data_IF_441981491774
#
_entry.id   IF_441981491774
#
_cell.length_a   1.000
_cell.length_b   1.000
_cell.length_c   1.000
_cell.angle_alpha   90.00
_cell.angle_beta   90.00
_cell.angle_gamma   90.00
#
_symmetry.space_group_name_H-M   'P 1'
#
loop_
_entity.id
_entity.type
_entity.pdbx_description
1 polymer ?
#
# COMPACT_ATOMS: atom_id res chain seq x y z
N UNK A 1 -5.56 7.53 -20.84
CA UNK A 1 -5.43 5.41 -20.85
C UNK A 1 -4.72 5.47 -19.26
N UNK A 2 -5.83 4.21 -18.65
CA UNK A 2 -5.44 3.50 -17.23
C UNK A 2 -4.35 1.89 -17.86
N UNK A 3 -3.21 1.91 -17.36
CA UNK A 3 -2.40 0.95 -17.30
C UNK A 3 -2.73 0.40 -15.61
N UNK A 4 -3.03 -1.18 -15.52
CA UNK A 4 -2.89 -1.87 -14.82
C UNK A 4 -1.85 -2.65 -14.63
N UNK A 5 -0.87 -2.67 -13.86
CA UNK A 5 0.56 -3.37 -13.37
C UNK A 5 -0.30 -4.38 -12.18
N UNK A 6 -0.13 -5.99 -13.10
CA UNK A 6 0.10 -6.82 -12.15
C UNK A 6 1.24 -7.83 -11.68
N UNK A 7 1.82 -7.80 -11.01
CA UNK A 7 3.20 -8.56 -10.79
C UNK A 7 2.65 -10.53 -10.44
N UNK A 8 3.83 -11.15 -11.11
CA UNK A 8 2.54 -12.51 -11.37
C UNK A 8 4.26 -13.04 -10.56
N UNK A 9 4.44 -13.90 -9.54
CA UNK A 9 4.94 -15.16 -8.90
C UNK A 9 4.42 -16.24 -8.24
N UNK A 10 4.34 -17.07 -9.16
CA UNK A 10 3.80 -18.60 -8.25
C UNK A 10 2.57 -18.40 -7.58
N UNK A 11 1.77 -17.50 -8.39
CA UNK A 11 0.26 -17.34 -8.37
C UNK A 11 -0.90 -18.10 -9.60
N UNK A 12 -0.32 -19.32 -10.63
CA UNK A 12 -1.02 -19.65 -11.34
C UNK A 12 -2.40 -20.42 -11.04
N UNK A 13 -2.83 -20.61 -10.13
CA UNK A 13 -3.89 -21.08 -9.46
C UNK A 13 -4.70 -19.57 -9.41
N UNK A 14 -4.80 -18.80 -9.00
CA UNK A 14 -5.46 -17.38 -8.82
C UNK A 14 -5.65 -16.20 -10.09
N UNK A 15 -4.08 -16.05 -11.22
CA UNK A 15 -4.34 -15.00 -11.79
C UNK A 15 -5.31 -15.22 -12.84
N UNK A 16 -6.12 -16.25 -13.41
CA UNK A 16 -6.81 -16.24 -14.05
C UNK A 16 -8.04 -15.40 -13.88
N UNK A 17 -8.49 -15.53 -12.56
CA UNK A 17 -9.18 -15.18 -11.84
C UNK A 17 -8.99 -13.29 -11.38
N UNK A 18 -7.74 -13.18 -11.01
CA UNK A 18 -7.60 -11.64 -11.64
C UNK A 18 -7.50 -10.98 -11.88
N UNK A 19 -7.53 -11.30 -13.60
CA UNK A 19 -6.74 -10.69 -14.83
C UNK A 19 -8.68 -10.50 -15.03
N UNK A 20 -9.64 -11.58 -15.49
CA UNK A 20 -10.80 -11.61 -15.35
C UNK A 20 -11.21 -10.60 -14.72
N UNK A 21 -11.23 -10.38 -13.53
CA UNK A 21 -11.76 -9.66 -12.85
C UNK A 21 -11.57 -8.10 -13.42
N UNK A 22 -10.29 -7.39 -13.73
CA UNK A 22 -9.61 -6.58 -14.66
C UNK A 22 -10.16 -6.26 -15.58
N UNK A 23 -10.50 -7.08 -16.72
CA UNK A 23 -10.74 -7.07 -17.69
C UNK A 23 -12.20 -6.83 -17.76
N UNK A 24 -13.00 -7.49 -16.61
CA UNK A 24 -14.60 -6.72 -16.75
C UNK A 24 -14.84 -5.43 -16.30
N UNK A 25 -13.76 -4.46 -15.86
CA UNK A 25 -14.13 -3.58 -15.04
C UNK A 25 -14.25 -2.27 -16.65
N UNK A 26 -15.29 -2.66 -17.67
CA UNK A 26 -15.99 -1.44 -18.52
C UNK A 26 -15.17 0.01 -18.46
N UNK A 27 -13.82 -0.33 -18.79
CA UNK A 27 -12.78 0.64 -19.02
C UNK A 27 -12.08 0.58 -20.44
N UNK A 28 -12.45 1.70 -21.46
CA UNK A 28 -12.72 1.32 -23.13
C UNK A 28 -10.46 1.65 -23.29
N UNK A 29 -10.07 2.55 -22.26
CA UNK A 29 -8.79 3.16 -22.66
C UNK A 29 -8.20 2.67 -21.33
N UNK A 30 -7.69 1.11 -21.13
CA UNK A 30 -7.11 0.45 -20.38
C UNK A 30 -6.15 -0.72 -21.16
N UNK A 31 -5.04 -0.62 -20.06
CA UNK A 31 -4.52 -1.75 -20.58
C UNK A 31 -3.62 -2.66 -19.10
N UNK A 32 -3.34 -4.05 -19.18
CA UNK A 32 -2.63 -4.66 -18.63
C UNK A 32 -1.66 -5.04 -18.63
N UNK A 33 -0.58 -4.56 -17.59
CA UNK A 33 0.52 -5.44 -17.80
C UNK A 33 0.96 -6.21 -16.92
N UNK A 34 1.36 -7.53 -17.00
CA UNK A 34 1.83 -9.00 -16.67
C UNK A 34 3.18 -8.64 -16.96
N UNK A 35 3.02 -8.56 -15.42
CA UNK A 35 4.86 -8.88 -15.05
C UNK A 35 5.34 -10.49 -14.50
N UNK A 36 5.84 -10.94 -15.27
CA UNK A 36 6.15 -12.60 -14.78
C UNK A 36 7.47 -12.32 -13.92
N UNK A 37 7.48 -12.38 -13.05
CA UNK A 37 9.28 -12.63 -12.09
C UNK A 37 9.84 -13.87 -12.12
N UNK A 38 9.62 -14.15 -12.81
CA UNK A 38 10.26 -15.95 -13.29
C UNK A 38 9.63 -16.73 -12.43
N UNK A 39 8.12 -17.02 -12.06
CA UNK A 39 7.42 -18.00 -11.85
C UNK A 39 8.01 -19.52 -11.98
N UNK A 40 8.19 -20.21 -11.18
CA UNK A 40 8.84 -21.67 -11.39
C UNK A 40 6.84 -22.49 -11.75
N UNK A 41 6.19 -22.00 -11.71
CA UNK A 41 4.83 -22.72 -11.52
C UNK A 41 3.92 -22.68 -13.27
N UNK A 42 3.37 -22.59 -13.44
CA UNK A 42 2.23 -22.54 -14.70
C UNK A 42 2.00 -21.18 -15.27
N UNK A 43 2.53 -20.20 -14.35
CA UNK A 43 1.66 -18.42 -14.21
C UNK A 43 2.42 -17.93 -15.77
N UNK A 44 3.69 -17.98 -15.89
CA UNK A 44 4.71 -17.36 -17.02
C UNK A 44 3.50 -17.89 -18.58
N UNK A 45 2.74 -19.47 -18.67
CA UNK A 45 2.56 -19.90 -19.62
C UNK A 45 0.53 -19.28 -19.79
N UNK A 46 0.44 -19.24 -18.38
CA UNK A 46 -0.87 -18.23 -18.38
C UNK A 46 -1.24 -17.08 -18.94
N UNK A 47 0.47 -16.32 -18.44
CA UNK A 47 -0.02 -14.94 -18.59
C UNK A 47 0.19 -14.34 -20.71
N UNK A 48 1.47 -15.75 -20.90
CA UNK A 48 0.99 -15.43 -22.29
C UNK A 48 -0.09 -15.78 -23.24
N UNK A 49 -0.97 -17.06 -22.69
CA UNK A 49 -2.48 -17.18 -22.87
C UNK A 49 -3.20 -16.28 -22.73
N UNK A 50 -3.16 -15.50 -21.61
CA UNK A 50 -3.90 -14.23 -21.68
C UNK A 50 -3.48 -13.07 -22.75
N UNK A 51 -2.09 -12.89 -23.02
CA UNK A 51 -2.01 -11.90 -24.06
C UNK A 51 -2.44 -12.10 -25.71
N UNK A 52 -2.07 -13.75 -25.69
CA UNK A 52 -2.68 -14.44 -27.12
C UNK A 52 -3.79 -13.83 -27.61
N UNK A 53 -4.57 -13.74 -26.44
CA UNK A 53 -6.26 -13.94 -26.15
C UNK A 53 -6.52 -12.50 -26.32
N UNK A 54 -6.32 -11.69 -26.35
CA UNK A 54 -6.24 -9.89 -25.99
C UNK A 54 -5.02 -9.01 -26.26
N UNK A 55 -4.78 -9.06 -27.16
CA UNK A 55 -3.03 -8.39 -27.64
C UNK A 55 -3.66 -6.89 -27.99
N UNK A 56 -4.26 -6.44 -27.88
CA UNK A 56 -4.45 -5.33 -28.10
C UNK A 56 -4.65 -4.17 -26.02
N UNK A 57 -4.69 -4.98 -25.57
CA UNK A 57 -4.88 -5.12 -24.23
C UNK A 57 -3.97 -5.60 -22.94
N UNK A 58 -3.64 -6.75 -23.16
CA UNK A 58 -2.48 -7.44 -22.24
C UNK A 58 -1.18 -7.44 -23.08
N UNK A 59 -0.37 -7.11 -22.11
CA UNK A 59 1.33 -7.44 -22.32
C UNK A 59 1.97 -8.09 -21.39
N UNK A 60 2.81 -8.80 -21.77
CA UNK A 60 3.59 -9.69 -20.64
C UNK A 60 4.79 -9.17 -20.84
N UNK A 61 5.36 -9.16 -19.34
CA UNK A 61 6.77 -8.99 -19.23
C UNK A 61 7.49 -10.13 -18.73
N UNK A 62 8.11 -11.16 -18.80
CA UNK A 62 9.10 -11.90 -18.56
C UNK A 62 10.59 -11.49 -17.78
N UNK A 63 10.45 -11.57 -16.71
CA UNK A 63 11.85 -11.74 -15.80
C UNK A 63 13.14 -12.24 -16.14
N UNK A 64 14.48 -12.17 -16.25
CA UNK A 64 15.11 -13.23 -16.60
C UNK A 64 15.49 -14.00 -15.46
N UNK A 65 15.09 -13.36 -14.40
CA UNK A 65 15.44 -14.12 -12.61
C UNK A 65 14.22 -13.35 -11.77
N UNK A 66 14.09 -14.28 -10.84
CA UNK A 66 13.12 -13.63 -9.89
C UNK A 66 14.25 -12.30 -9.28
N UNK A 67 13.64 -11.25 -9.10
CA UNK A 67 13.62 -10.08 -8.75
C UNK A 67 12.76 -9.53 -7.09
N UNK A 68 11.88 -10.07 -7.24
CA UNK A 68 10.65 -9.50 -5.97
C UNK A 68 9.96 -8.68 -6.57
N UNK A 69 8.92 -8.26 -5.47
CA UNK A 69 7.96 -7.55 -6.25
C UNK A 69 8.09 -6.27 -6.32
N UNK A 70 9.28 -5.72 -5.75
CA UNK A 70 9.56 -4.33 -5.90
C UNK A 70 9.67 -4.16 -7.55
N UNK A 71 10.83 -5.35 -8.25
CA UNK A 71 11.56 -5.08 -9.46
C UNK A 71 10.26 -5.37 -10.55
N UNK A 72 9.16 -6.76 -10.06
CA UNK A 72 8.66 -6.79 -11.30
C UNK A 72 7.59 -5.34 -11.58
N UNK A 73 6.88 -4.42 -10.55
CA UNK A 73 6.22 -3.61 -10.32
C UNK A 73 7.27 -2.38 -11.03
N UNK A 74 8.50 -2.30 -11.02
CA UNK A 74 9.43 -1.42 -11.66
C UNK A 74 9.36 -1.61 -13.07
N UNK A 75 9.54 -2.32 -13.49
CA UNK A 75 10.09 -3.20 -15.04
C UNK A 75 8.63 -2.90 -15.49
N UNK A 76 7.38 -2.76 -15.29
CA UNK A 76 5.77 -2.48 -15.57
C UNK A 76 6.17 -0.84 -15.95
N UNK A 77 6.56 -0.05 -14.60
CA UNK A 77 6.70 1.11 -14.39
C UNK A 77 7.84 2.04 -15.62
N UNK A 78 8.85 1.52 -16.07
CA UNK A 78 9.93 1.74 -16.79
C UNK A 78 9.51 1.60 -18.69
N UNK A 79 8.19 0.65 -18.00
CA UNK A 79 7.86 0.57 -19.61
C UNK A 79 6.77 1.52 -20.08
N UNK A 80 5.80 1.46 -19.26
CA UNK A 80 4.78 2.51 -19.49
C UNK A 80 5.33 4.15 -19.33
N UNK A 81 6.46 4.81 -18.31
CA UNK A 81 6.50 5.75 -18.62
C UNK A 81 7.68 6.43 -19.65
N UNK A 82 8.31 5.44 -20.67
CA UNK A 82 9.26 5.32 -22.04
C UNK A 82 7.52 5.63 -23.02
N UNK A 83 6.90 4.88 -22.86
CA UNK A 83 5.50 5.04 -23.70
C UNK A 83 5.52 6.26 -24.07
N UNK A 84 5.30 7.01 -22.68
CA UNK A 84 4.28 8.00 -22.37
C UNK A 84 2.46 8.31 -22.63
N UNK A 85 1.77 7.52 -22.50
CA UNK A 85 0.79 7.26 -23.40
C UNK A 85 -0.51 6.88 -22.07
N UNK A 86 -0.17 6.82 -20.61
CA UNK A 86 -0.50 6.94 -19.86
C UNK A 86 -0.85 7.82 -19.18
N UNK A 87 -1.85 7.93 -18.47
CA UNK A 87 -2.49 9.15 -17.40
C UNK A 87 -2.50 8.64 -15.82
N UNK A 88 -2.73 7.56 -16.16
CA UNK A 88 -3.05 6.90 -14.70
C UNK A 88 -2.52 5.42 -14.70
N UNK A 89 -2.29 4.99 -13.21
CA UNK A 89 -1.82 3.86 -12.85
C UNK A 89 -2.20 3.03 -12.36
N UNK A 90 -2.80 1.97 -12.01
CA UNK A 90 -2.75 1.50 -10.70
C UNK A 90 -2.38 -0.10 -11.19
N UNK A 91 -2.46 -0.58 -9.45
CA UNK A 91 -1.59 -2.07 -9.42
C UNK A 91 -2.72 -3.28 -8.62
N UNK A 92 -2.72 -4.28 -9.20
CA UNK A 92 -3.53 -5.69 -8.64
C UNK A 92 -2.59 -6.51 -8.43
N UNK A 93 -2.85 -7.11 -6.45
CA UNK A 93 -1.84 -8.50 -7.08
C UNK A 93 -2.19 -9.68 -7.46
N UNK A 94 -1.29 -10.08 -7.91
CA UNK A 94 -2.00 -11.45 -8.63
C UNK A 94 -2.98 -12.78 -8.41
N UNK A 95 -3.32 -12.36 -6.84
CA UNK A 95 -3.82 -13.42 -6.05
C UNK A 95 -5.45 -13.05 -5.35
N UNK A 96 -5.19 -11.26 -6.17
CA UNK A 96 -6.39 -10.70 -5.54
C UNK A 96 -7.49 -10.63 -6.80
N UNK A 97 -8.92 -9.57 -6.57
CA UNK A 97 -9.33 -9.60 -7.30
C UNK A 97 -9.93 -8.28 -7.64
N UNK A 98 -11.00 -7.59 -8.61
CA UNK A 98 -11.59 -6.31 -8.03
C UNK A 98 -13.07 -6.66 -8.40
N UNK A 99 -13.82 -5.93 -7.29
CA UNK A 99 -14.96 -5.77 -7.56
C UNK A 99 -15.73 -5.02 -9.14
N UNK A 100 -17.19 -6.15 -9.56
CA UNK A 100 -17.23 -5.14 -11.11
C UNK A 100 -17.72 -3.96 -10.90
N UNK A 101 -17.39 -3.21 -11.92
CA UNK A 101 -17.56 -1.36 -11.79
C UNK A 101 -16.48 -0.98 -10.82
N UNK A 102 -15.52 -0.93 -10.53
CA UNK A 102 -14.71 -0.59 -9.63
C UNK A 102 -13.78 0.95 -10.14
N UNK A 103 -13.10 0.81 -11.60
CA UNK A 103 -12.61 1.58 -11.84
C UNK A 103 -13.70 2.67 -12.81
N UNK A 104 -14.58 2.53 -13.48
CA UNK A 104 -15.26 3.44 -13.99
C UNK A 104 -15.74 4.47 -13.09
N UNK A 105 -15.95 4.74 -12.03
CA UNK A 105 -16.66 5.40 -10.86
C UNK A 105 -15.63 6.40 -10.73
N UNK A 106 -14.28 5.44 -10.17
CA UNK A 106 -12.67 6.35 -9.63
C UNK A 106 -12.64 6.84 -10.67
N UNK A 107 -12.31 6.16 -12.14
CA UNK A 107 -11.83 7.68 -12.89
C UNK A 107 -12.71 8.54 -13.50
N UNK A 108 -13.79 8.19 -13.10
CA UNK A 108 -14.94 10.28 -12.91
C UNK A 108 -14.43 11.11 -12.19
N UNK A 109 -14.10 10.44 -11.26
CA UNK A 109 -14.03 10.80 -9.94
C UNK A 109 -12.39 11.71 -10.11
N UNK A 110 -11.80 10.82 -10.75
CA UNK A 110 -10.13 11.72 -11.32
C UNK A 110 -10.26 12.41 -12.28
N UNK A 111 -11.15 12.22 -13.23
CA UNK A 111 -11.67 13.55 -14.40
C UNK A 111 -12.29 14.72 -13.31
N UNK A 112 -13.32 14.91 -12.84
CA UNK A 112 -13.55 15.86 -12.08
C UNK A 112 -12.72 16.68 -11.23
N UNK A 113 -11.44 15.82 -10.47
CA UNK A 113 -10.93 16.45 -9.93
C UNK A 113 -9.44 16.48 -10.43
N UNK A 114 -8.95 17.74 -11.39
CA UNK A 114 -7.67 17.75 -12.38
C UNK A 114 -6.47 17.67 -11.79
N UNK A 115 -7.01 18.34 -10.05
CA UNK A 115 -5.50 18.76 -9.35
C UNK A 115 -5.40 17.04 -8.20
N UNK A 116 -5.93 16.39 -7.95
CA UNK A 116 -6.34 15.07 -7.38
C UNK A 116 -4.83 14.27 -8.35
N UNK A 117 -3.72 14.19 -7.88
CA UNK A 117 -2.78 13.05 -8.11
C UNK A 117 -2.52 11.79 -7.53
N UNK A 118 -3.49 11.50 -6.16
CA UNK A 118 -3.63 10.31 -6.36
C UNK A 118 -5.34 10.09 -5.55
N UNK A 119 -5.69 8.87 -5.98
CA UNK A 119 -6.81 8.54 -5.42
C UNK A 119 -6.86 6.77 -4.54
N UNK A 120 -7.80 7.15 -3.42
CA UNK A 120 -7.80 6.17 -2.50
C UNK A 120 -9.15 5.53 -2.63
N UNK A 121 -9.37 4.54 -3.06
CA UNK A 121 -10.55 3.63 -2.89
C UNK A 121 -10.69 2.36 -1.39
N UNK A 122 -11.97 1.78 -1.75
CA UNK A 122 -11.90 1.26 -0.94
C UNK A 122 -11.81 -0.44 -0.78
N UNK A 123 -11.32 -1.29 0.44
CA UNK A 123 -11.09 -2.64 0.44
C UNK A 123 -11.76 -3.52 0.92
N UNK A 124 -12.08 -4.82 0.61
CA UNK A 124 -12.95 -5.49 1.53
C UNK A 124 -11.33 -7.07 1.74
N UNK A 125 -11.54 -7.74 3.06
CA UNK A 125 -10.36 -9.07 2.82
C UNK A 125 -11.65 -10.24 2.57
N UNK A 126 -11.16 -10.80 1.75
CA UNK A 126 -12.13 -12.33 1.59
C UNK A 126 -10.96 -13.43 1.61
N UNK A 127 -11.54 -14.69 2.54
CA UNK A 127 -13.17 -14.65 2.90
C UNK A 127 -13.54 -13.52 3.59
N UNK A 128 -14.77 -13.54 3.85
CA UNK A 128 -15.31 -12.19 4.69
C UNK A 128 -15.09 -12.36 5.99
N UNK A 129 -14.56 -12.15 6.81
CA UNK A 129 -13.62 -11.80 8.15
C UNK A 129 -14.61 -10.60 8.29
N UNK A 130 -15.22 -10.12 9.55
CA UNK A 130 -15.88 -9.38 10.54
C UNK A 130 -15.38 -8.29 11.15
N UNK A 131 -14.11 -7.93 10.18
CA UNK A 131 -13.52 -6.82 10.37
C UNK A 131 -14.11 -5.69 9.57
N UNK A 132 -14.94 -4.95 10.05
CA UNK A 132 -15.83 -3.72 9.55
C UNK A 132 -14.81 -2.91 8.13
N UNK A 133 -15.94 -3.47 7.10
CA UNK A 133 -15.39 -2.73 5.43
C UNK A 133 -15.00 -1.32 5.79
N UNK A 134 -14.43 -0.90 5.82
CA UNK A 134 -13.87 0.02 5.43
C UNK A 134 -14.19 0.73 4.33
N UNK A 135 -15.57 0.20 4.22
CA UNK A 135 -16.67 0.44 2.60
C UNK A 135 -18.28 0.39 3.18
N UNK A 136 -18.46 1.27 3.97
CA UNK A 136 -20.16 1.19 4.27
C UNK A 136 -20.98 2.19 5.00
N UNK A 137 -20.55 3.32 4.27
CA UNK A 137 -21.47 4.54 4.82
C UNK A 137 -21.25 4.82 3.44
N UNK A 138 -22.58 6.15 2.81
CA UNK A 138 -22.56 6.61 1.55
C UNK A 138 -22.11 7.89 2.30
N UNK A 139 -20.37 7.78 2.45
CA UNK A 139 -19.54 8.63 3.56
C UNK A 139 -18.99 9.84 1.87
N UNK A 140 -19.41 10.75 1.58
CA UNK A 140 -18.64 11.84 0.97
C UNK A 140 -17.23 11.38 0.17
N UNK A 141 -16.95 11.81 -0.67
CA UNK A 141 -14.96 11.35 -0.61
C UNK A 141 -14.73 12.81 -0.13
N UNK A 142 -13.77 12.65 0.35
CA UNK A 142 -12.67 13.22 1.82
C UNK A 142 -11.53 13.85 0.37
N UNK A 143 -11.54 15.06 0.38
CA UNK A 143 -10.12 15.71 -0.30
C UNK A 143 -8.88 16.07 0.78
N UNK A 144 -7.55 16.02 0.41
CA UNK A 144 -6.72 16.12 1.37
C UNK A 144 -5.89 16.89 0.36
N UNK A 145 -5.58 18.00 0.92
CA UNK A 145 -4.96 19.14 0.16
C UNK A 145 -3.59 19.28 0.30
N UNK A 146 -3.03 18.27 1.37
CA UNK A 146 -1.72 18.39 1.45
C UNK A 146 -1.42 16.40 3.20
N UNK A 147 -0.16 15.84 2.09
CA UNK A 147 0.21 15.31 2.28
C UNK A 147 0.13 14.28 4.26
N UNK A 148 0.60 15.68 5.18
CA UNK A 148 0.65 15.42 6.40
C UNK A 148 -0.95 15.36 6.69
N UNK A 149 -1.92 15.71 6.35
CA UNK A 149 -3.21 14.97 6.85
C UNK A 149 -3.86 14.07 6.49
N UNK A 150 -3.71 14.13 4.98
CA UNK A 150 -3.86 12.42 4.66
C UNK A 150 -3.42 11.75 5.50
N UNK A 151 -2.01 11.90 5.22
CA UNK A 151 -1.38 10.49 6.20
C UNK A 151 -1.44 10.47 7.58
N UNK A 152 -1.84 11.40 8.85
CA UNK A 152 -2.07 11.46 9.97
C UNK A 152 -3.85 10.98 10.05
N UNK A 153 -4.53 12.25 9.68
CA UNK A 153 -5.92 11.80 10.09
C UNK A 153 -6.64 10.92 9.23
N UNK A 154 -6.70 10.36 7.61
CA UNK A 154 -6.73 8.99 7.22
C UNK A 154 -6.13 8.06 7.83
N UNK A 155 -4.79 8.25 8.32
CA UNK A 155 -4.13 6.60 8.96
C UNK A 155 -3.22 6.19 8.33
N UNK A 156 -3.70 7.07 6.52
CA UNK A 156 -2.67 6.13 5.85
C UNK A 156 -1.73 5.17 5.98
N UNK A 157 -0.90 5.67 7.36
CA UNK A 157 0.60 4.60 7.62
C UNK A 157 0.08 2.94 7.84
N UNK A 158 -1.57 3.36 8.34
CA UNK A 158 -2.13 1.32 8.46
C UNK A 158 -2.25 0.82 7.02
N UNK A 159 -2.70 1.59 6.37
CA UNK A 159 -3.11 1.22 4.84
C UNK A 159 -2.55 1.91 3.41
N UNK A 160 -0.94 1.80 3.76
CA UNK A 160 -0.06 2.55 2.70
C UNK A 160 0.04 1.87 1.17
N UNK A 161 -0.86 0.32 0.89
CA UNK A 161 -0.78 -0.56 0.30
C UNK A 161 -1.00 0.23 -1.53
N UNK A 162 -0.11 0.01 -2.47
CA UNK A 162 -0.32 0.28 -3.91
C UNK A 162 -1.68 0.02 -4.46
N UNK A 163 -1.77 -1.38 -4.06
CA UNK A 163 -2.97 -1.91 -4.65
C UNK A 163 -4.56 -0.78 -5.34
N UNK A 164 -4.53 -0.27 -3.61
CA UNK A 164 -6.08 -0.20 -3.95
C UNK A 164 -6.16 1.86 -4.06
N UNK A 165 -5.16 2.26 -4.85
CA UNK A 165 -4.74 3.47 -4.99
C UNK A 165 -4.43 3.81 -6.64
N UNK A 166 -5.52 5.03 -7.35
CA UNK A 166 -4.92 5.25 -8.73
C UNK A 166 -3.94 6.31 -8.46
N UNK A 167 -2.68 6.66 -9.52
CA UNK A 167 -1.97 7.74 -9.53
C UNK A 167 -1.99 7.93 -10.63
N UNK A 168 -1.71 9.88 -10.91
CA UNK A 168 -1.43 10.25 -11.94
C UNK A 168 0.08 9.58 -12.45
N UNK A 169 0.31 9.18 -13.06
CA UNK A 169 1.43 9.06 -14.08
C UNK A 169 2.91 9.51 -13.85
N UNK A 170 2.61 11.06 -13.66
CA UNK A 170 3.45 11.95 -13.50
C UNK A 170 3.69 11.58 -11.88
N UNK A 171 3.21 11.14 -11.14
CA UNK A 171 3.96 10.70 -9.71
C UNK A 171 5.32 9.82 -9.76
N UNK A 172 5.39 8.98 -10.81
CA UNK A 172 5.91 7.99 -10.88
C UNK A 172 7.48 8.09 -11.77
N UNK A 173 7.35 9.56 -11.92
CA UNK A 173 8.79 9.89 -12.99
C UNK A 173 9.74 9.54 -12.39
N UNK A 174 9.89 10.23 -11.01
CA UNK A 174 11.47 10.12 -9.96
C UNK A 174 11.24 8.96 -8.58
N UNK A 175 10.15 8.06 -8.96
CA UNK A 175 9.91 6.85 -7.66
C UNK A 175 9.88 5.93 -8.56
N UNK A 176 10.68 4.62 -7.57
CA UNK A 176 10.38 3.50 -7.64
C UNK A 176 10.21 2.80 -6.43
N UNK A 177 9.89 1.64 -6.11
CA UNK A 177 9.73 0.87 -5.40
C UNK A 177 11.01 0.28 -4.99
N UNK A 178 11.42 0.45 -3.86
CA UNK A 178 12.90 -0.64 -3.14
C UNK A 178 13.13 -1.95 -3.43
N UNK A 179 14.15 -2.13 -4.20
CA UNK A 179 14.76 -3.05 -4.20
C UNK A 179 14.74 -3.92 -3.54
N UNK A 180 14.72 -5.14 -3.12
CA UNK A 180 15.21 -6.25 -1.96
C UNK A 180 14.63 -5.61 -0.70
N UNK A 181 13.46 -4.97 -0.27
CA UNK A 181 12.48 -4.46 0.99
C UNK A 181 11.37 -5.18 0.84
N UNK A 182 10.97 -5.69 2.00
CA UNK A 182 9.59 -5.80 2.40
C UNK A 182 8.95 -4.81 2.62
N UNK A 183 7.69 -4.81 2.72
CA UNK A 183 6.74 -3.54 3.27
C UNK A 183 7.13 -2.33 2.13
N UNK A 184 7.48 -2.47 0.89
CA UNK A 184 7.83 -1.45 -0.07
C UNK A 184 7.20 -0.61 -0.15
N UNK A 185 6.01 -0.65 0.09
CA UNK A 185 4.64 -0.04 -0.30
C UNK A 185 4.84 1.33 0.83
N UNK A 186 4.85 0.83 2.19
CA UNK A 186 5.26 1.85 3.26
C UNK A 186 6.53 2.71 2.84
N UNK A 187 7.68 2.53 2.26
CA UNK A 187 9.01 2.92 2.02
C UNK A 187 8.50 3.64 0.69
N UNK A 188 7.52 3.38 -0.14
CA UNK A 188 7.23 4.41 -1.37
C UNK A 188 6.27 5.37 -1.29
N UNK A 189 5.04 5.11 -0.74
CA UNK A 189 4.20 6.06 -0.14
C UNK A 189 4.90 7.34 0.30
N UNK A 190 5.64 7.38 1.09
CA UNK A 190 5.63 8.87 1.64
C UNK A 190 6.44 9.80 0.77
N UNK A 191 7.19 8.99 -0.43
CA UNK A 191 7.89 9.59 -1.46
C UNK A 191 7.14 10.04 -3.08
N UNK A 192 6.25 9.44 -3.19
CA UNK A 192 4.76 9.78 -3.60
C UNK A 192 4.23 10.93 -3.66
N UNK A 193 4.00 11.21 -1.98
CA UNK A 193 3.25 11.99 -1.28
C UNK A 193 3.58 13.58 -1.50
N UNK A 194 4.92 13.40 -1.81
CA UNK A 194 6.37 14.35 -2.14
C UNK A 194 5.67 15.43 -2.84
N UNK A 195 5.54 14.84 -4.19
CA UNK A 195 4.95 15.05 -5.15
C UNK A 195 3.39 15.45 -5.72
N UNK A 196 3.28 14.92 -4.85
CA UNK A 196 1.79 14.60 -4.70
C UNK A 196 0.98 15.74 -4.06
N UNK A 197 0.02 16.53 -5.03
CA UNK A 197 -0.68 17.94 -4.63
C UNK A 197 -2.10 17.77 -3.93
N UNK A 198 -2.63 16.30 -4.54
CA UNK A 198 -3.83 16.39 -3.58
C UNK A 198 -4.46 15.31 -3.43
N UNK A 199 -4.94 14.71 -2.22
CA UNK A 199 -5.26 12.98 -2.08
C UNK A 199 -6.62 13.47 -1.88
N UNK A 200 -7.97 12.19 -2.97
CA UNK A 200 -8.97 12.01 -2.79
C UNK A 200 -9.28 10.59 -2.63
N UNK A 201 -9.98 10.38 -1.25
CA UNK A 201 -10.19 9.17 -0.29
C UNK A 201 -11.50 9.06 -0.49
N UNK A 202 -12.10 7.96 -0.93
CA UNK A 202 -13.59 7.46 -1.38
C UNK A 202 -13.34 5.98 -0.85
N UNK A 203 -14.97 6.21 -1.21
CA UNK A 203 -16.11 4.68 -0.95
C UNK A 203 -16.33 3.67 -2.34
N UNK A 204 -16.41 4.59 -3.30
CA UNK A 204 -17.03 4.33 -4.25
C UNK A 204 -15.82 2.95 -5.21
N UNK A 205 -16.14 1.77 -5.75
CA UNK A 205 -15.45 0.48 -6.12
C UNK A 205 -14.27 -0.25 -4.91
N UNK A 206 -14.29 -1.50 -5.17
CA UNK A 206 -14.10 -2.14 -4.14
C UNK A 206 -12.62 -3.09 -4.73
N UNK A 207 -11.87 -3.08 -3.91
CA UNK A 207 -10.68 -4.29 -4.20
C UNK A 207 -10.91 -5.43 -3.20
N UNK A 208 -10.76 -6.72 -3.78
CA UNK A 208 -11.30 -7.72 -2.97
C UNK A 208 -9.56 -8.36 -2.76
N UNK A 209 -9.47 -8.18 -1.65
CA UNK A 209 -7.76 -9.01 -1.05
C UNK A 209 -8.29 -10.31 -0.90
N UNK A 210 -7.59 -10.94 -1.24
CA UNK A 210 -7.38 -12.53 -0.68
C UNK A 210 -6.74 -12.62 0.55
N UNK A 211 -6.61 -13.51 1.77
CA UNK A 211 -6.13 -13.63 2.72
C UNK A 211 -5.50 -14.72 1.99
N UNK A 212 -3.31 -14.68 2.04
CA UNK A 212 -2.72 -15.73 1.82
C UNK A 212 -1.65 -15.73 3.05
N UNK A 213 -2.30 -16.81 3.96
CA UNK A 213 -1.70 -17.32 4.82
C UNK A 213 0.09 -17.78 4.51
N UNK A 214 0.39 -17.66 3.40
CA UNK A 214 1.86 -18.23 3.02
C UNK A 214 2.34 -16.66 2.63
N UNK A 215 1.57 -15.34 2.83
CA UNK A 215 2.34 -14.34 2.39
C UNK A 215 3.08 -13.58 3.43
N UNK A 216 3.71 -12.47 2.93
CA UNK A 216 4.97 -12.05 3.94
C UNK A 216 4.30 -11.43 4.93
N UNK A 217 3.12 -10.60 5.25
CA UNK A 217 1.94 -10.02 6.25
C UNK A 217 2.26 -10.98 7.50
N UNK A 218 2.18 -12.43 6.64
CA UNK A 218 1.40 -13.25 7.57
C UNK A 218 2.45 -13.99 8.55
N UNK A 219 3.55 -14.15 7.69
CA UNK A 219 4.84 -14.63 8.06
C UNK A 219 6.11 -14.09 8.08
N UNK A 220 6.13 -12.77 8.81
CA UNK A 220 7.15 -11.57 8.88
C UNK A 220 8.11 -12.17 10.03
N UNK A 221 9.28 -12.04 9.30
CA UNK A 221 10.27 -12.05 10.26
C UNK A 221 11.35 -11.09 10.61
N UNK A 222 12.32 -11.15 11.58
CA UNK A 222 13.23 -10.24 11.47
C UNK A 222 13.77 -8.89 10.70
N UNK A 223 13.87 -9.34 9.66
CA UNK A 223 14.18 -8.76 8.55
C UNK A 223 13.29 -8.25 7.85
N UNK A 224 12.09 -8.58 7.90
CA UNK A 224 10.83 -7.92 6.90
C UNK A 224 10.66 -6.65 8.47
N UNK A 225 10.63 -7.06 9.42
CA UNK A 225 9.66 -6.09 10.57
C UNK A 225 11.31 -5.32 10.87
N UNK A 226 12.40 -5.38 10.28
CA UNK A 226 13.71 -4.38 10.35
C UNK A 226 12.91 -3.46 9.12
N UNK A 227 12.71 -3.95 7.42
CA UNK A 227 12.11 -3.13 6.50
C UNK A 227 11.41 -2.19 7.32
N UNK A 228 10.22 -2.67 7.60
CA UNK A 228 8.95 -2.05 8.02
C UNK A 228 9.63 -0.83 9.11
N UNK A 229 10.19 -1.58 10.20
CA UNK A 229 10.66 -0.37 10.83
C UNK A 229 11.45 0.96 10.64
N UNK A 230 12.29 0.56 9.36
CA UNK A 230 13.22 2.02 8.55
C UNK A 230 12.18 2.39 7.93
N UNK A 231 11.54 1.76 7.16
CA UNK A 231 10.37 2.63 6.32
C UNK A 231 9.41 3.73 7.42
N UNK A 232 9.14 3.17 8.57
CA UNK A 232 8.05 3.40 9.52
C UNK A 232 8.91 4.61 10.28
N UNK A 233 9.94 4.62 10.21
CA UNK A 233 10.78 6.12 11.19
C UNK A 233 11.18 7.14 10.27
N UNK A 234 11.46 6.84 9.27
CA UNK A 234 11.69 7.54 8.49
C UNK A 234 10.19 8.58 7.97
N UNK A 235 9.23 7.98 7.63
CA UNK A 235 7.91 8.55 7.40
C UNK A 235 7.71 8.91 9.21
N UNK A 236 8.27 8.77 10.10
CA UNK A 236 7.69 9.48 11.51
C UNK A 236 8.46 10.93 11.27
N UNK A 237 9.65 11.21 11.11
CA UNK A 237 9.98 12.26 10.97
C UNK A 237 9.84 12.94 10.31
N UNK A 238 9.63 12.35 9.27
CA UNK A 238 8.65 13.32 8.07
C UNK A 238 7.12 13.87 8.90
N UNK A 239 6.58 12.85 9.12
CA UNK A 239 4.87 13.61 9.31
C UNK A 239 4.50 13.41 11.28
N UNK A 240 4.90 12.79 11.86
CA UNK A 240 5.02 12.63 13.48
C UNK A 240 5.68 13.79 14.04
N UNK A 241 7.24 14.27 14.02
CA UNK A 241 7.59 14.93 15.14
C UNK A 241 7.25 16.43 14.22
N UNK A 242 6.91 16.88 13.00
CA UNK A 242 6.47 17.97 12.53
C UNK A 242 4.62 18.26 12.84
N UNK A 243 3.81 17.58 13.09
CA UNK A 243 2.69 17.77 13.58
C UNK A 243 2.33 17.72 15.31
N UNK A 244 3.25 17.38 15.64
CA UNK A 244 4.38 17.82 17.45
C UNK A 244 4.09 19.11 17.47
N UNK A 245 4.85 19.79 16.55
CA UNK A 245 5.13 20.94 16.97
C UNK A 245 3.90 21.97 16.42
N UNK A 246 3.38 21.60 15.41
CA UNK A 246 2.15 22.06 15.17
C UNK A 246 0.38 22.06 16.11
N UNK A 247 0.69 21.68 17.14
CA UNK A 247 -0.56 21.33 18.25
C UNK A 247 -1.49 20.07 17.82
N UNK A 248 -1.11 19.14 16.73
CA UNK A 248 -1.89 18.38 16.85
C UNK A 248 -1.41 17.29 17.10
N UNK A 249 -1.39 17.41 18.12
CA UNK A 249 -0.42 16.31 19.54
C UNK A 249 -1.58 15.07 19.26
N UNK A 250 -2.85 14.55 19.20
CA UNK A 250 -3.73 13.62 19.82
C UNK A 250 -2.93 12.78 18.08
N UNK A 251 -2.95 12.87 16.98
CA UNK A 251 -3.03 12.26 15.94
C UNK A 251 -0.92 11.82 16.11
N UNK A 252 -0.59 12.76 16.33
CA UNK A 252 0.90 12.35 16.67
C UNK A 252 1.12 11.35 17.56
N UNK A 253 0.36 11.48 18.89
CA UNK A 253 0.15 10.35 19.70
C UNK A 253 0.12 8.90 18.79
N UNK A 254 -1.14 9.19 18.41
CA UNK A 254 -1.86 7.84 17.41
C UNK A 254 -0.32 7.23 16.63
N UNK A 255 0.07 8.03 15.71
CA UNK A 255 1.15 7.69 15.06
C UNK A 255 1.94 6.76 15.95
N UNK A 256 2.68 7.89 16.53
CA UNK A 256 3.84 7.13 17.17
C UNK A 256 3.33 5.87 18.35
N UNK A 257 2.09 5.41 18.67
CA UNK A 257 1.62 3.77 19.48
C UNK A 257 1.69 3.45 18.15
N UNK A 258 1.89 3.30 16.91
CA UNK A 258 1.66 2.75 15.57
C UNK A 258 2.93 2.30 15.31
N UNK A 259 4.13 3.17 15.43
CA UNK A 259 5.32 3.06 15.27
C UNK A 259 6.17 2.27 16.28
N UNK A 260 5.95 2.48 17.27
CA UNK A 260 5.66 2.03 18.66
C UNK A 260 5.26 -0.04 18.77
N UNK A 261 4.61 -0.02 18.04
CA UNK A 261 4.13 -1.43 17.62
C UNK A 261 5.36 -2.53 17.15
N UNK A 262 5.41 -1.63 16.11
CA UNK A 262 6.57 -1.99 15.02
C UNK A 262 7.22 -2.38 15.80
N UNK A 263 8.29 -1.06 16.34
CA UNK A 263 9.88 -1.57 17.26
C UNK A 263 9.66 -2.36 18.09
N UNK A 264 8.54 -2.61 18.63
CA UNK A 264 8.49 -3.68 19.92
C UNK A 264 8.50 -5.36 19.14
N UNK A 265 7.64 -5.10 18.20
CA UNK A 265 7.57 -5.97 17.01
C UNK A 265 9.12 -7.10 16.56
N UNK A 266 9.85 -6.10 16.20
CA UNK A 266 11.14 -6.20 16.11
C UNK A 266 11.96 -6.24 17.22
N UNK A 267 12.50 -5.71 18.30
CA UNK A 267 13.16 -6.09 19.13
C UNK A 267 12.24 -7.56 20.10
N UNK A 268 11.26 -7.87 20.01
CA UNK A 268 10.91 -9.18 20.12
C UNK A 268 11.85 -10.22 19.33
N UNK A 269 11.53 -10.33 17.91
CA UNK A 269 12.37 -11.02 17.21
C UNK A 269 13.32 -11.07 16.36
N UNK A 270 13.77 -9.57 17.32
CA UNK A 270 15.89 -9.26 16.63
C UNK A 270 16.69 -9.42 17.82
N UNK A 271 16.00 -9.49 18.95
CA UNK A 271 16.75 -9.40 20.41
C UNK A 271 17.51 -7.75 20.37
N UNK A 272 17.38 -6.78 19.77
CA UNK A 272 18.26 -5.56 19.54
C UNK A 272 17.56 -4.49 20.14
N UNK A 273 17.91 -3.41 20.63
CA UNK A 273 17.71 -2.34 21.35
C UNK A 273 16.93 -1.30 20.49
N UNK A 274 15.74 -0.83 21.15
CA UNK A 274 14.53 0.13 20.63
C UNK A 274 15.52 1.62 19.63
N UNK A 275 15.21 1.85 18.63
CA UNK A 275 15.87 2.76 17.87
C UNK A 275 15.10 4.05 17.65
N UNK A 276 13.80 3.75 18.27
CA UNK A 276 12.65 4.71 18.09
C UNK A 276 13.25 6.08 19.26
N UNK A 277 12.71 6.92 18.63
CA UNK A 277 13.31 8.16 19.85
C UNK A 277 12.00 8.25 21.23
N UNK A 278 12.31 7.97 22.38
CA UNK A 278 11.47 8.24 23.64
C UNK A 278 10.13 9.54 23.17
N UNK A 279 9.15 9.10 23.12
CA UNK A 279 8.51 10.78 23.26
C UNK A 279 7.14 10.31 24.25
N UNK A 280 6.79 10.94 25.74
CA UNK A 280 5.76 10.72 26.45
C UNK A 280 4.07 10.77 25.25
N UNK A 281 3.50 9.85 25.75
CA UNK A 281 2.27 9.68 24.78
C UNK A 281 1.08 10.33 25.81
N UNK A 282 -0.19 10.85 25.46
CA UNK A 282 -1.36 11.42 26.48
C UNK A 282 -2.50 10.43 26.02
N UNK A 283 -2.35 10.14 27.57
CA UNK A 283 -3.30 8.80 27.71
C UNK A 283 -4.88 8.98 27.55
N UNK A 284 -4.90 10.40 27.53
CA UNK A 284 -6.77 10.68 26.90
C UNK A 284 -6.29 10.92 25.61
N UNK A 285 -5.39 10.84 25.24
CA UNK A 285 -5.27 10.62 23.68
C UNK A 285 -5.44 9.41 23.14
N UNK A 286 -5.74 8.50 23.93
CA UNK A 286 -5.62 7.20 23.16
C UNK A 286 -6.81 6.43 23.47
N UNK A 287 -6.88 5.72 22.24
CA UNK A 287 -8.02 4.52 22.23
C UNK A 287 -7.73 3.91 23.51
N UNK A 288 -8.96 3.01 24.67
CA UNK A 288 -8.65 2.13 24.97
C UNK A 288 -7.63 1.07 25.02
N UNK A 289 -7.78 0.47 23.81
CA UNK A 289 -6.88 -0.54 23.43
C UNK A 289 -5.10 -0.29 24.05
N UNK A 290 -5.01 1.12 23.48
CA UNK A 290 -3.19 1.53 23.95
C UNK A 290 -3.23 2.29 25.15
N UNK A 291 -4.24 2.18 26.10
CA UNK A 291 -3.84 2.96 27.50
C UNK A 291 -3.10 1.85 27.78
N UNK A 292 -3.00 0.62 28.17
CA UNK A 292 -2.04 -0.11 29.38
C UNK A 292 -0.08 0.19 28.70
N UNK A 293 -0.66 0.33 27.28
CA UNK A 293 1.06 0.27 26.59
C UNK A 293 1.65 1.54 26.61
N UNK A 294 0.50 2.64 26.89
CA UNK A 294 1.05 4.05 26.82
C UNK A 294 1.12 4.66 28.27
N UNK A 295 0.67 4.32 29.17
CA UNK A 295 1.09 4.06 30.64
C UNK A 295 2.56 3.32 30.92
N UNK A 296 2.83 1.78 30.59
CA UNK A 296 3.69 1.68 30.85
C UNK A 296 5.12 2.13 30.12
N UNK A 297 4.81 2.40 28.93
CA UNK A 297 5.64 3.45 28.49
C UNK A 297 6.28 4.68 29.45
N UNK A 298 5.43 5.23 29.58
CA UNK A 298 5.41 6.58 30.56
C UNK A 298 6.09 6.17 31.72
N UNK A 299 5.61 4.84 32.71
CA UNK A 299 6.29 5.08 33.79
C UNK A 299 7.72 3.97 33.61
N UNK A 300 7.74 3.18 32.47
CA UNK A 300 9.21 2.48 32.37
C UNK A 300 10.40 3.02 31.24
N UNK A 301 9.51 3.85 30.41
CA UNK A 301 10.63 4.01 29.54
C UNK A 301 10.74 3.17 28.04
N UNK A 302 11.12 3.92 27.02
CA UNK A 302 10.99 2.59 26.17
C UNK A 302 12.24 1.72 26.04
N UNK A 303 13.32 1.58 26.61
CA UNK A 303 14.11 0.63 26.33
C UNK A 303 13.76 -0.50 27.90
N UNK A 304 13.14 -0.41 28.75
CA UNK A 304 12.33 -0.98 29.65
C UNK A 304 11.62 -2.03 29.31
N UNK A 305 10.55 -1.01 27.78
CA UNK A 305 9.27 -1.74 27.89
C UNK A 305 9.42 -2.44 26.52
N UNK A 306 10.80 -2.45 25.81
CA UNK A 306 11.05 -3.41 24.67
C UNK A 306 11.63 -4.64 25.86
N UNK A 307 12.22 -4.42 26.68
CA UNK A 307 12.92 -5.62 27.50
C UNK A 307 11.59 -6.46 27.64
N UNK A 308 11.08 -5.87 28.52
CA UNK A 308 9.76 -6.63 28.64
C UNK A 308 8.81 -7.52 27.52
N UNK A 309 9.35 -6.82 26.38
CA UNK A 309 7.75 -7.42 25.35
C UNK A 309 9.00 -8.51 24.69
N UNK A 310 10.28 -8.94 25.07
CA UNK A 310 11.39 -10.00 24.72
C UNK A 310 10.77 -10.94 24.91
#
# INVERSE_FOLDING_TARGET
MLSVIIPVYNTAQTLDACVESVLQQQVDEMQLLLVDDASPDEAPARCDAWAARHPQRIRVIHQPKNGGLSAARNAALDVVLREGKTDIITFVDSDDRLSPNTYAPLLHLMAQHPDVDMLEYAYQEVPYINKGVNGGNNKAPTLYADAQRYWLQEQAYTHSYAWNKLYRTALWRDVRFPLGKTFEDMHTLPRLLDGCRQVLVTQHGTYLYSYNPKGITANANAADWASLLEASLVAWHKYGAVADNNNNNRLADLYYMYVLNIQLQYCKLSGKAPTLPYRPVRLTALPRRFWLKGLLLRALGLKVLARWYR
#
